data_IF_562691266955
#
_entry.id   IF_562691266955
#
_cell.length_a   1.000
_cell.length_b   1.000
_cell.length_c   1.000
_cell.angle_alpha   90.00
_cell.angle_beta   90.00
_cell.angle_gamma   90.00
#
_symmetry.space_group_name_H-M   'P 1'
#
loop_
_entity.id
_entity.type
_entity.pdbx_description
1 polymer ?
#
# COMPACT_ATOMS: atom_id res chain seq x y z
N UNK A 1 -13.78 0.64 -16.34
CA UNK A 1 -12.25 -0.12 -15.56
C UNK A 1 -11.58 0.99 -14.34
N UNK A 2 -10.97 0.75 -13.57
CA UNK A 2 -10.96 1.20 -12.77
C UNK A 2 -9.23 1.19 -12.52
N UNK A 3 -8.76 2.78 -12.64
CA UNK A 3 -7.60 2.95 -12.96
C UNK A 3 -6.97 4.24 -11.54
N UNK A 4 -6.01 4.34 -11.67
CA UNK A 4 -5.66 5.60 -9.94
C UNK A 4 -4.99 6.07 -10.92
N UNK A 5 -5.25 7.94 -10.22
CA UNK A 5 -4.04 8.66 -10.62
C UNK A 5 -3.58 9.14 -9.83
N UNK A 6 -1.98 8.97 -9.96
CA UNK A 6 -1.03 9.72 -8.60
C UNK A 6 -0.33 10.80 -9.01
N UNK A 7 -0.12 11.63 -8.13
CA UNK A 7 0.58 12.30 -8.63
C UNK A 7 2.41 12.54 -8.91
N UNK A 8 2.80 12.99 -9.21
CA UNK A 8 4.12 12.77 -9.88
C UNK A 8 5.26 12.54 -8.92
N UNK A 9 5.00 12.71 -7.65
CA UNK A 9 6.13 12.60 -6.68
C UNK A 9 5.90 10.82 -6.23
N UNK A 10 4.43 10.84 -6.74
CA UNK A 10 3.90 9.05 -6.22
C UNK A 10 4.53 8.10 -7.45
N UNK A 11 4.30 8.59 -8.23
CA UNK A 11 4.72 7.79 -9.79
C UNK A 11 6.04 7.68 -9.87
N UNK A 12 6.97 8.72 -9.47
CA UNK A 12 8.44 8.50 -9.36
C UNK A 12 8.56 7.66 -8.10
N UNK A 13 7.95 7.32 -6.99
CA UNK A 13 7.92 6.52 -5.78
C UNK A 13 7.94 5.20 -6.68
N UNK A 14 6.50 5.13 -7.58
CA UNK A 14 6.60 3.65 -7.68
C UNK A 14 7.63 3.01 -8.70
N UNK A 15 8.19 4.11 -9.45
CA UNK A 15 8.92 3.61 -10.57
C UNK A 15 10.03 3.32 -9.93
N UNK A 16 10.61 3.38 -8.97
CA UNK A 16 11.75 2.87 -7.57
C UNK A 16 11.53 1.79 -6.73
N UNK A 17 10.21 1.05 -7.08
CA UNK A 17 10.06 -0.16 -6.77
C UNK A 17 10.35 -1.20 -7.23
N UNK A 18 11.29 -2.15 -7.06
CA UNK A 18 11.62 -3.50 -7.99
C UNK A 18 10.31 -4.44 -8.05
N UNK A 19 10.05 -4.73 -9.28
CA UNK A 19 9.07 -5.37 -9.41
C UNK A 19 9.58 -6.79 -8.40
N UNK A 20 8.12 -7.85 -8.30
CA UNK A 20 7.79 -8.63 -7.16
C UNK A 20 8.53 -8.75 -5.70
N UNK A 21 8.39 -7.11 -5.59
CA UNK A 21 8.97 -6.74 -4.29
C UNK A 21 7.81 -6.66 -3.08
N UNK A 22 7.97 -6.92 -1.66
CA UNK A 22 7.22 -7.09 -0.93
C UNK A 22 7.28 -5.28 -0.37
N UNK A 23 6.39 -4.77 -0.32
CA UNK A 23 6.36 -3.57 0.19
C UNK A 23 5.03 -3.37 1.19
N UNK A 24 5.58 -2.15 2.14
CA UNK A 24 5.20 -1.62 3.03
C UNK A 24 5.31 0.03 2.93
N UNK A 25 3.51 0.54 3.24
CA UNK A 25 3.50 1.72 3.10
C UNK A 25 3.60 2.63 4.67
N UNK A 26 4.63 2.87 5.09
CA UNK A 26 4.36 3.58 6.45
C UNK A 26 3.42 4.79 6.50
N UNK A 27 2.68 5.31 6.85
CA UNK A 27 1.98 6.69 7.01
C UNK A 27 1.13 6.74 5.77
N UNK A 28 0.20 5.74 5.37
CA UNK A 28 -0.41 5.79 3.91
C UNK A 28 -1.21 6.84 4.22
N UNK A 29 -1.38 7.16 3.72
CA UNK A 29 -2.46 8.48 3.30
C UNK A 29 -4.29 7.95 3.03
N UNK A 30 -4.23 7.19 1.72
CA UNK A 30 -5.32 6.65 1.04
C UNK A 30 -4.95 5.65 0.02
N UNK A 31 -3.35 4.50 0.49
CA UNK A 31 -3.04 3.70 0.12
C UNK A 31 -2.55 3.62 -1.17
N UNK A 32 -2.43 4.90 -2.02
CA UNK A 32 -2.67 5.31 -3.51
C UNK A 32 -1.46 4.14 -3.80
N UNK A 33 -0.56 4.67 -3.53
CA UNK A 33 0.59 3.97 -3.84
C UNK A 33 0.71 3.02 -4.25
N UNK A 34 0.49 2.11 -3.02
CA UNK A 34 0.57 0.07 -2.92
C UNK A 34 -0.40 0.07 -3.98
N UNK A 35 -1.84 0.71 -3.66
CA UNK A 35 -3.28 0.06 -4.69
C UNK A 35 -2.36 0.23 -5.71
N UNK A 36 -2.04 1.35 -6.30
CA UNK A 36 -1.18 1.96 -8.12
C UNK A 36 -0.16 0.45 -8.11
N UNK A 37 0.47 0.30 -7.08
CA UNK A 37 1.59 -1.07 -7.60
C UNK A 37 0.57 -2.20 -7.69
N UNK A 38 -0.45 -2.67 -6.76
CA UNK A 38 -1.02 -3.87 -7.12
C UNK A 38 -1.66 -3.89 -8.09
N UNK A 39 -2.53 -2.87 -8.90
CA UNK A 39 -3.15 -2.57 -9.84
C UNK A 39 -2.18 -2.89 -11.28
N UNK A 40 -1.08 -1.86 -11.22
CA UNK A 40 0.02 -2.30 -12.13
C UNK A 40 0.43 -3.74 -12.20
N UNK A 41 0.26 -4.51 -11.62
CA UNK A 41 0.72 -5.71 -11.29
C UNK A 41 2.24 -5.74 -11.22
N UNK A 42 2.90 -4.66 -10.80
CA UNK A 42 4.64 -4.93 -10.06
C UNK A 42 4.73 -5.38 -8.56
N UNK A 43 3.72 -5.78 -8.09
CA UNK A 43 3.58 -6.45 -6.79
C UNK A 43 2.56 -7.32 -6.81
N UNK A 44 2.40 -8.15 -5.79
CA UNK A 44 1.79 -9.69 -5.72
C UNK A 44 0.99 -9.12 -4.77
N UNK A 45 1.65 -8.25 -3.51
CA UNK A 45 0.52 -8.34 -2.27
C UNK A 45 1.61 -7.12 -1.80
N UNK A 46 1.08 -6.39 -1.31
CA UNK A 46 1.28 -5.09 -0.34
C UNK A 46 0.76 -5.05 1.15
N UNK A 47 1.31 -4.27 2.10
CA UNK A 47 0.69 -3.63 3.19
C UNK A 47 0.98 -2.23 3.16
N UNK A 48 0.00 -1.59 4.25
CA UNK A 48 -0.28 -0.60 4.26
C UNK A 48 -0.41 0.03 6.05
N UNK A 49 0.44 1.36 6.64
CA UNK A 49 -0.10 1.15 8.28
C UNK A 49 -0.03 3.06 8.11
N UNK A 50 -1.10 3.55 9.27
CA UNK A 50 -0.92 4.47 9.62
C UNK A 50 -1.62 4.32 11.45
N UNK A 51 -1.06 5.30 12.08
CA UNK A 51 -1.49 5.42 13.37
C UNK A 51 -3.18 5.97 13.86
N UNK A 52 -3.77 6.22 12.71
CA UNK A 52 -5.14 6.77 13.27
C UNK A 52 -5.83 5.86 12.36
N UNK A 53 -7.03 5.90 12.85
CA UNK A 53 -8.06 4.98 12.04
C UNK A 53 -8.46 5.84 10.58
N UNK A 54 -8.60 7.03 10.71
CA UNK A 54 -9.52 7.56 9.45
C UNK A 54 -8.43 7.39 8.07
N UNK A 55 -7.17 7.27 8.26
CA UNK A 55 -6.04 6.93 6.97
C UNK A 55 -6.42 5.28 6.61
N UNK A 56 -6.75 4.64 7.53
CA UNK A 56 -6.54 3.41 7.21
C UNK A 56 -8.24 3.08 6.71
N UNK A 57 -8.98 3.70 7.34
CA UNK A 57 -10.37 3.70 6.68
C UNK A 57 -10.26 3.66 5.02
N UNK A 58 -9.86 4.92 4.67
CA UNK A 58 -10.12 5.69 3.71
C UNK A 58 -9.06 4.11 2.82
N UNK A 59 -8.08 3.77 3.23
CA UNK A 59 -7.23 2.81 2.54
C UNK A 59 -7.87 1.26 2.35
N UNK A 60 -9.01 1.27 3.28
CA UNK A 60 -9.71 -0.19 2.75
C UNK A 60 -10.74 0.22 1.89
N UNK A 61 -11.56 1.44 2.32
CA UNK A 61 -12.45 1.42 1.17
C UNK A 61 -11.98 1.72 -0.41
N UNK A 62 -10.54 2.48 -0.56
CA UNK A 62 -9.75 2.79 -1.74
C UNK A 62 -9.39 1.42 -2.63
N UNK A 63 -9.16 0.23 -1.38
CA UNK A 63 -8.62 -0.69 -2.08
C UNK A 63 -9.98 -1.91 -2.64
N UNK A 64 -10.92 -1.86 -1.84
CA UNK A 64 -12.18 -2.12 -2.19
C UNK A 64 -12.85 -1.57 -3.67
N UNK A 65 -12.73 -0.52 -3.18
CA UNK A 65 -13.18 0.26 -4.90
C UNK A 65 -12.18 -0.47 -6.28
N UNK A 66 -11.01 -0.22 -6.05
CA UNK A 66 -9.87 -1.13 -6.91
C UNK A 66 -9.68 -2.45 -6.91
N UNK A 67 -10.74 -3.11 -5.90
CA UNK A 67 -10.37 -4.81 -6.24
C UNK A 67 -9.16 -5.25 -5.64
N UNK A 68 -8.34 -4.80 -5.26
CA UNK A 68 -7.23 -4.93 -4.34
C UNK A 68 -7.45 -5.42 -3.13
N UNK A 69 -8.55 -5.09 -2.34
CA UNK A 69 -8.93 -5.44 -0.95
C UNK A 69 -8.06 -6.99 -0.27
N UNK A 70 -8.40 -8.06 -1.01
CA UNK A 70 -7.66 -9.03 -1.06
C UNK A 70 -6.09 -9.19 -0.54
N UNK A 71 -5.23 -8.43 -1.47
CA UNK A 71 -4.00 -8.30 -1.67
C UNK A 71 -3.27 -7.08 -1.04
N UNK A 72 -4.18 -6.46 -0.38
CA UNK A 72 -3.49 -5.56 0.79
C UNK A 72 -3.83 -5.52 2.09
N UNK A 73 -2.70 -5.75 2.94
CA UNK A 73 -2.78 -5.51 4.38
C UNK A 73 -3.20 -4.46 5.25
N UNK A 74 -3.99 -4.33 5.87
CA UNK A 74 -3.85 -3.08 6.49
C UNK A 74 -3.62 -2.76 7.86
N UNK A 75 -2.83 -1.81 8.41
CA UNK A 75 -2.21 -1.94 10.02
C UNK A 75 -2.43 -0.79 10.79
N UNK A 76 -2.97 -0.83 11.89
CA UNK A 76 -3.80 0.63 12.56
C UNK A 76 -2.37 0.90 13.75
N UNK A 77 -1.34 1.64 13.08
CA UNK A 77 -0.10 1.10 14.32
C UNK A 77 0.90 1.94 13.66
N UNK A 78 1.81 1.91 14.49
CA UNK A 78 3.23 3.03 14.00
C UNK A 78 4.27 2.20 12.81
N UNK A 79 3.20 1.07 11.74
CA UNK A 79 4.17 0.34 10.91
C UNK A 79 5.02 -0.28 11.51
N UNK A 80 5.90 -0.20 11.36
CA UNK A 80 7.14 -1.16 11.52
C UNK A 80 7.35 -1.93 12.83
N UNK A 81 5.98 -1.14 13.79
CA UNK A 81 6.14 -2.01 15.30
C UNK A 81 5.16 -3.56 15.16
N UNK A 82 4.15 -3.03 14.50
CA UNK A 82 2.95 -4.27 14.24
C UNK A 82 3.58 -5.03 12.97
N UNK A 83 4.01 -4.73 11.93
CA UNK A 83 4.88 -5.17 10.90
C UNK A 83 6.22 -6.37 11.57
N UNK A 84 6.96 -6.08 12.56
CA UNK A 84 7.96 -6.30 12.69
C UNK A 84 7.60 -7.97 12.71
N UNK A 85 6.96 -8.51 13.05
CA UNK A 85 7.01 -10.10 12.73
C UNK A 85 7.37 -10.15 11.23
N UNK A 86 7.12 -9.93 10.24
CA UNK A 86 6.91 -9.97 8.58
C UNK A 86 7.98 -9.00 8.37
N UNK A 87 8.61 -8.02 9.02
CA UNK A 87 9.46 -7.12 8.60
C UNK A 87 11.05 -7.48 7.50
N UNK A 88 10.91 -8.94 8.04
CA UNK A 88 11.93 -9.69 7.20
C UNK A 88 12.09 -9.69 5.61
N UNK A 89 10.39 -9.40 5.41
CA UNK A 89 10.14 -9.77 4.27
C UNK A 89 9.66 -8.52 3.33
N UNK A 90 10.17 -7.37 4.06
CA UNK A 90 9.68 -6.18 3.35
C UNK A 90 10.99 -5.05 3.39
N UNK A 91 11.63 -5.35 2.40
CA UNK A 91 12.04 -4.47 1.30
C UNK A 91 12.28 -2.86 1.21
#
# INVERSE_FOLDING_TARGET
>A
MNSIKLSLRLLTAASMVPPDSDVIDVGTDHAYLPIYLLLSGKVRSASASDINEGPIAAARSNAEKYGVAERLTLYLSDGLKECNVSANRFN
#
